data_IF_655772991400
#
_entry.id   IF_655772991400
#
_cell.length_a   1.000
_cell.length_b   1.000
_cell.length_c   1.000
_cell.angle_alpha   90.00
_cell.angle_beta   90.00
_cell.angle_gamma   90.00
#
_symmetry.space_group_name_H-M   'P 1'
#
loop_
_entity.id
_entity.type
_entity.pdbx_description
1 polymer ?
#
# COMPACT_ATOMS: atom_id res chain seq x y z
N UNK A 1 0.37 -4.58 -26.71
CA UNK A 1 0.02 -3.82 -25.96
C UNK A 1 -0.51 -4.54 -24.95
N UNK A 2 -0.60 -3.91 -23.99
CA UNK A 2 -0.91 -4.25 -22.22
C UNK A 2 -1.64 -3.36 -21.67
N UNK A 3 -2.52 -3.57 -20.98
CA UNK A 3 -3.83 -2.86 -19.81
C UNK A 3 -2.70 -2.79 -18.62
N UNK A 4 -2.95 -1.86 -17.30
CA UNK A 4 -2.49 -2.24 -16.32
C UNK A 4 -4.30 -0.95 -15.83
N UNK A 5 -5.16 -1.61 -15.20
CA UNK A 5 -5.97 -0.98 -14.18
C UNK A 5 -6.15 -1.01 -12.76
N UNK A 6 -5.27 0.14 -12.26
CA UNK A 6 -5.69 0.34 -10.87
C UNK A 6 -6.71 0.73 -9.80
N UNK A 7 -7.50 -0.26 -9.32
CA UNK A 7 -8.71 -0.16 -8.39
C UNK A 7 -8.12 0.76 -6.89
N UNK A 8 -8.13 2.07 -7.05
CA UNK A 8 -7.80 2.89 -6.13
C UNK A 8 -8.95 3.03 -5.25
N UNK A 9 -8.96 4.10 -4.09
CA UNK A 9 -9.88 4.29 -3.60
C UNK A 9 -10.84 5.74 -3.76
N UNK A 10 -9.83 6.46 -4.25
CA UNK A 10 -10.60 7.91 -4.79
C UNK A 10 -10.97 7.72 -6.32
N UNK A 11 -10.23 6.70 -7.09
CA UNK A 11 -10.14 6.38 -8.71
C UNK A 11 -9.88 5.00 -9.27
N UNK A 12 -10.65 4.84 -10.41
CA UNK A 12 -9.74 4.15 -10.90
C UNK A 12 -8.67 4.37 -12.49
N UNK A 13 -7.79 4.18 -12.18
CA UNK A 13 -6.63 4.29 -13.36
C UNK A 13 -6.29 3.35 -13.98
N UNK A 14 -6.58 3.63 -15.94
CA UNK A 14 -6.30 2.50 -16.84
C UNK A 14 -5.41 2.97 -16.98
N UNK A 15 -4.08 2.63 -17.67
CA UNK A 15 -3.15 2.68 -18.64
C UNK A 15 -2.57 1.58 -19.91
N UNK A 16 -2.55 2.24 -20.72
CA UNK A 16 -2.40 1.31 -21.95
C UNK A 16 -0.57 1.64 -22.14
N UNK A 17 0.12 0.07 -22.29
CA UNK A 17 1.62 -0.18 -22.57
C UNK A 17 2.15 -0.61 -24.02
N UNK A 18 3.12 -0.59 -24.27
CA UNK A 18 3.66 -1.52 -25.30
C UNK A 18 4.41 -2.31 -25.06
N UNK A 19 5.16 -2.45 -25.76
CA UNK A 19 5.93 -4.28 -25.50
C UNK A 19 7.68 -4.11 -24.99
N UNK A 20 7.63 -2.20 -25.27
CA UNK A 20 8.53 -1.15 -24.64
C UNK A 20 8.40 -1.09 -23.33
N UNK A 21 7.13 -1.48 -22.87
CA UNK A 21 6.89 -0.52 -21.35
C UNK A 21 6.23 1.10 -21.68
N UNK A 22 6.74 1.52 -22.74
CA UNK A 22 6.04 3.02 -22.87
C UNK A 22 4.79 2.96 -22.61
N UNK A 23 3.75 4.32 -21.90
CA UNK A 23 2.67 4.88 -21.42
C UNK A 23 2.57 5.19 -22.82
N UNK A 24 1.28 4.64 -24.03
CA UNK A 24 0.52 5.09 -24.82
C UNK A 24 -0.60 5.94 -24.38
N UNK A 25 -0.77 5.30 -23.50
CA UNK A 25 -2.63 6.04 -22.90
C UNK A 25 -2.57 6.00 -21.24
N UNK A 26 -3.53 7.24 -20.74
CA UNK A 26 -3.86 6.65 -19.80
C UNK A 26 -5.63 7.09 -19.89
N UNK A 27 -6.36 7.01 -18.55
CA UNK A 27 -7.51 7.33 -18.58
C UNK A 27 -7.87 7.24 -16.98
N UNK A 28 -8.43 8.19 -16.18
CA UNK A 28 -8.83 8.01 -14.69
C UNK A 28 -10.41 8.43 -14.48
N UNK A 29 -11.58 7.24 -14.07
CA UNK A 29 -12.52 7.59 -13.52
C UNK A 29 -12.43 7.56 -11.90
N UNK A 30 -13.12 8.89 -11.27
CA UNK A 30 -13.58 9.38 -9.98
C UNK A 30 -14.49 8.05 -9.44
N UNK A 31 -14.17 7.83 -8.14
CA UNK A 31 -14.69 7.04 -7.19
C UNK A 31 -15.31 7.62 -6.10
N UNK A 32 -16.17 7.47 -5.41
CA UNK A 32 -16.37 8.25 -4.28
C UNK A 32 -17.19 7.21 -2.74
N UNK A 33 -16.40 7.53 -1.94
CA UNK A 33 -16.41 6.52 -0.75
C UNK A 33 -17.71 7.35 0.45
N UNK A 34 -18.45 6.04 0.46
CA UNK A 34 -19.51 6.21 1.63
C UNK A 34 -19.10 6.24 2.83
N UNK A 35 -19.69 7.23 3.87
CA UNK A 35 -19.12 7.47 5.45
C UNK A 35 -20.80 7.37 6.16
N UNK A 36 -21.47 6.19 6.48
CA UNK A 36 -22.76 6.43 7.17
C UNK A 36 -22.77 6.70 8.49
N UNK A 37 -21.61 6.12 9.08
CA UNK A 37 -21.48 6.79 10.73
C UNK A 37 -20.11 6.90 10.86
N UNK A 38 -19.76 7.26 11.88
CA UNK A 38 -18.23 7.74 12.12
C UNK A 38 -17.14 6.10 12.40
N UNK A 39 -16.09 6.68 11.62
CA UNK A 39 -15.19 5.52 11.35
C UNK A 39 -15.48 4.39 9.94
N UNK A 40 -16.60 4.43 9.64
CA UNK A 40 -17.20 4.00 8.60
C UNK A 40 -16.55 4.04 7.03
N UNK A 41 -16.05 3.33 6.41
CA UNK A 41 -15.92 3.26 4.83
C UNK A 41 -16.17 2.53 3.93
N UNK A 42 -17.30 2.44 2.88
CA UNK A 42 -18.05 1.49 2.30
C UNK A 42 -17.68 2.04 0.58
N UNK A 43 -18.24 0.87 -0.50
CA UNK A 43 -18.45 1.29 -1.89
C UNK A 43 -18.75 0.16 -1.83
N UNK A 44 -19.63 0.85 -2.99
CA UNK A 44 -20.50 -0.25 -3.78
C UNK A 44 -19.84 -0.94 -4.93
N UNK A 45 -19.55 -1.96 -4.99
CA UNK A 45 -18.74 -2.71 -5.82
C UNK A 45 -18.69 -2.34 -7.34
N UNK A 46 -20.87 -2.27 -7.70
CA UNK A 46 -20.93 -2.15 -8.90
C UNK A 46 -20.33 -0.57 -9.63
N UNK A 47 -19.78 0.38 -8.39
CA UNK A 47 -19.10 1.22 -9.42
C UNK A 47 -17.87 1.19 -9.71
N UNK A 48 -17.62 0.20 -9.54
CA UNK A 48 -16.10 -0.32 -9.66
C UNK A 48 -15.74 -0.80 -11.42
N UNK A 49 -17.09 -1.96 -11.65
CA UNK A 49 -16.99 -2.12 -12.43
C UNK A 49 -17.70 -1.31 -14.09
N UNK A 50 -18.66 -0.41 -13.39
CA UNK A 50 -18.81 0.69 -14.06
C UNK A 50 -17.80 1.60 -14.71
N UNK A 51 -16.33 1.57 -13.85
CA UNK A 51 -15.72 2.82 -14.07
C UNK A 51 -14.60 1.77 -14.90
N UNK A 52 -14.31 0.67 -14.88
CA UNK A 52 -13.83 -0.61 -15.12
C UNK A 52 -14.31 -0.24 -16.81
N UNK A 53 -15.41 -0.55 -17.11
CA UNK A 53 -15.75 -0.63 -18.37
C UNK A 53 -15.56 1.06 -19.10
N UNK A 54 -16.00 2.45 -18.77
CA UNK A 54 -15.34 3.70 -18.78
C UNK A 54 -14.14 3.71 -19.20
N UNK A 55 -13.06 3.25 -18.48
CA UNK A 55 -11.83 3.18 -18.33
C UNK A 55 -11.23 2.39 -19.44
N UNK A 56 -11.54 1.37 -19.94
CA UNK A 56 -11.11 0.52 -20.78
C UNK A 56 -11.49 1.06 -22.72
N UNK A 57 -13.28 1.71 -22.42
CA UNK A 57 -13.50 2.25 -23.52
C UNK A 57 -13.18 3.30 -23.84
N UNK A 58 -12.68 3.91 -22.54
CA UNK A 58 -11.98 5.49 -23.14
C UNK A 58 -10.37 5.43 -23.87
N UNK A 59 -9.68 4.22 -23.22
CA UNK A 59 -8.14 3.86 -23.58
C UNK A 59 -8.74 3.14 -25.17
N UNK A 60 -10.05 2.54 -25.34
CA UNK A 60 -10.16 1.92 -26.81
C UNK A 60 -10.46 2.90 -28.11
N UNK A 61 -11.22 3.84 -27.65
CA UNK A 61 -11.42 5.10 -28.28
C UNK A 61 -10.86 6.05 -28.93
N UNK A 62 -9.38 6.12 -28.27
CA UNK A 62 -8.05 6.80 -28.41
C UNK A 62 -7.09 5.90 -29.35
N UNK A 63 -7.29 4.69 -29.38
CA UNK A 63 -6.04 4.08 -29.42
C UNK A 63 -6.87 2.44 -30.16
N UNK A 64 -5.89 2.04 -31.25
CA UNK A 64 -5.96 0.79 -31.51
C UNK A 64 -5.55 -0.29 -30.91
N UNK A 65 -6.96 -1.26 -30.28
CA UNK A 65 -6.22 -2.32 -28.96
C UNK A 65 -5.97 -3.73 -29.80
N UNK A 66 -5.82 -3.46 -31.15
CA UNK A 66 -6.06 -5.33 -31.77
C UNK A 66 -4.53 -6.20 -31.28
N UNK A 67 -3.59 -5.17 -31.08
CA UNK A 67 -2.56 -6.39 -30.76
C UNK A 67 -2.57 -6.06 -29.25
N UNK A 68 -4.07 -5.88 -28.31
CA UNK A 68 -3.86 -5.86 -26.98
C UNK A 68 -3.38 -7.71 -26.46
N UNK A 69 -2.99 -7.56 -25.46
CA UNK A 69 -2.31 -9.35 -25.25
C UNK A 69 -2.92 -9.44 -23.81
N UNK A 70 -2.88 -9.01 -23.04
CA UNK A 70 -3.46 -9.19 -21.29
C UNK A 70 -3.77 -7.63 -21.02
N UNK A 71 -4.26 -8.39 -19.83
CA UNK A 71 -4.72 -7.08 -18.61
C UNK A 71 -4.28 -7.27 -17.33
N UNK A 72 -3.58 -6.54 -16.48
CA UNK A 72 -3.58 -6.89 -15.29
C UNK A 72 -4.17 -5.76 -14.47
N UNK A 73 -4.07 -6.23 -12.66
CA UNK A 73 -5.30 -5.59 -12.39
C UNK A 73 -4.39 -5.11 -11.19
N UNK A 74 -4.42 -3.92 -10.52
CA UNK A 74 -4.18 -3.70 -8.67
C UNK A 74 -5.39 -3.21 -8.50
N UNK A 75 -5.72 -3.21 -6.92
CA UNK A 75 -6.33 -2.42 -6.64
C UNK A 75 -6.05 -2.55 -4.48
N UNK A 76 -6.85 -1.29 -4.56
CA UNK A 76 -6.49 -1.06 -2.81
C UNK A 76 -6.91 -2.37 -2.06
N UNK A 77 -5.98 -2.70 -1.09
CA UNK A 77 -5.62 -4.08 -0.32
C UNK A 77 -7.48 -3.94 0.26
N UNK A 78 -7.24 -5.20 1.27
CA UNK A 78 -8.30 -5.46 2.72
C UNK A 78 -9.43 -5.18 2.45
N UNK A 79 -10.16 -4.31 1.22
CA UNK A 79 -11.71 -4.76 1.20
C UNK A 79 -12.41 -6.13 1.32
N UNK A 80 -14.08 -6.17 2.09
CA UNK A 80 -14.39 -7.13 2.78
C UNK A 80 -15.74 -6.71 1.11
N UNK A 81 -15.61 -7.59 0.31
CA UNK A 81 -16.83 -8.12 -0.54
C UNK A 81 -17.43 -9.20 -0.44
N UNK A 82 -18.84 -9.18 -0.13
CA UNK A 82 -19.70 -10.80 0.62
C UNK A 82 -20.49 -10.68 -0.65
N UNK A 83 -20.56 -11.73 -1.36
CA UNK A 83 -21.27 -11.68 -2.47
C UNK A 83 -22.20 -13.37 -1.35
N UNK A 84 -23.38 -13.73 -2.66
CA UNK A 84 -24.49 -14.79 -2.13
C UNK A 84 -23.95 -15.70 -3.51
N UNK A 85 -24.56 -16.88 -3.30
CA UNK A 85 -24.22 -18.12 -4.10
C UNK A 85 -24.54 -17.33 -5.90
N UNK A 86 -25.30 -16.44 -6.22
CA UNK A 86 -25.31 -16.21 -7.37
C UNK A 86 -24.79 -15.14 -7.96
N UNK A 87 -23.30 -14.73 -7.17
CA UNK A 87 -22.66 -13.64 -7.41
C UNK A 87 -23.07 -12.22 -7.06
N UNK A 88 -24.43 -12.22 -6.51
CA UNK A 88 -24.87 -10.65 -5.83
C UNK A 88 -24.48 -10.37 -4.82
N UNK A 89 -23.92 -8.97 -4.62
CA UNK A 89 -23.18 -8.28 -3.74
C UNK A 89 -24.34 -7.95 -2.37
N UNK A 90 -23.88 -8.38 -1.29
CA UNK A 90 -24.88 -8.75 -0.36
C UNK A 90 -24.86 -7.16 0.55
N UNK A 91 -24.06 -6.70 0.64
CA UNK A 91 -23.69 -5.40 1.14
C UNK A 91 -22.22 -4.37 0.63
N UNK A 92 -22.57 -3.37 0.86
CA UNK A 92 -21.48 -2.46 0.45
C UNK A 92 -19.90 -3.31 0.71
N UNK A 93 -18.83 -2.90 0.09
CA UNK A 93 -17.69 -3.25 0.70
C UNK A 93 -17.43 -2.43 1.89
N UNK A 94 -16.88 -3.09 2.73
CA UNK A 94 -16.16 -2.73 4.01
C UNK A 94 -14.50 -2.52 3.55
N UNK A 95 -14.25 -0.76 3.75
CA UNK A 95 -13.13 -0.58 2.66
C UNK A 95 -11.69 -1.14 3.72
N UNK A 96 -10.79 -0.84 2.93
CA UNK A 96 -9.45 -0.83 4.03
C UNK A 96 -9.07 0.17 5.44
N UNK A 97 -9.92 1.17 5.53
CA UNK A 97 -9.74 2.21 6.06
C UNK A 97 -11.02 2.23 6.93
N UNK A 98 -11.77 1.14 7.21
CA UNK A 98 -12.91 1.00 7.60
C UNK A 98 -12.63 0.72 9.45
N UNK A 99 -12.81 1.29 10.63
CA UNK A 99 -12.76 0.62 11.79
C UNK A 99 -13.63 -0.01 12.46
N UNK A 100 -14.46 -0.30 12.04
CA UNK A 100 -15.82 -0.48 13.11
C UNK A 100 -15.50 -1.87 13.33
N UNK A 101 -14.80 -2.74 13.00
CA UNK A 101 -14.27 -3.93 13.47
C UNK A 101 -13.44 -3.46 14.27
N UNK A 102 -13.30 -2.82 15.53
CA UNK A 102 -12.13 -2.28 16.32
C UNK A 102 -11.86 -3.40 17.72
N UNK A 103 -13.26 -4.04 17.44
CA UNK A 103 -13.29 -4.92 19.11
C UNK A 103 -13.09 -6.34 18.45
N UNK A 104 -13.02 -6.98 17.12
CA UNK A 104 -13.24 -7.58 16.38
C UNK A 104 -12.15 -8.29 16.12
N UNK A 105 -10.78 -6.93 15.89
CA UNK A 105 -10.09 -7.20 15.24
C UNK A 105 -8.66 -7.20 16.86
N UNK A 106 -9.36 -6.60 17.80
CA UNK A 106 -8.45 -6.62 19.17
C UNK A 106 -8.76 -7.79 19.73
N UNK A 107 -10.16 -8.54 19.35
CA UNK A 107 -10.55 -10.35 20.29
C UNK A 107 -9.05 -11.12 19.06
N UNK A 108 -9.44 -11.01 17.43
CA UNK A 108 -8.08 -12.07 17.13
C UNK A 108 -6.71 -11.77 17.19
N UNK A 109 -6.32 -10.50 17.73
CA UNK A 109 -5.00 -10.07 17.52
C UNK A 109 -4.48 -10.17 18.98
N UNK A 110 -5.51 -10.62 19.66
CA UNK A 110 -5.38 -11.48 21.29
C UNK A 110 -5.26 -12.89 21.00
N UNK A 111 -5.65 -13.35 19.78
CA UNK A 111 -5.35 -14.92 19.52
C UNK A 111 -3.58 -15.59 19.09
N UNK A 112 -2.64 -15.89 19.67
CA UNK A 112 -1.37 -15.69 19.03
C UNK A 112 -1.81 -16.59 17.64
N UNK A 113 -2.42 -17.52 17.13
CA UNK A 113 -2.54 -18.23 15.93
C UNK A 113 -2.07 -17.39 15.09
N UNK A 114 -3.07 -16.26 14.45
CA UNK A 114 -3.22 -15.09 13.81
C UNK A 114 -1.92 -14.66 13.56
N UNK A 115 -1.24 -13.87 14.30
CA UNK A 115 0.24 -13.28 14.55
C UNK A 115 0.71 -14.65 14.12
N UNK A 116 1.22 -15.35 14.33
CA UNK A 116 1.90 -16.82 14.23
C UNK A 116 1.82 -17.57 12.97
N UNK A 117 0.34 -17.35 12.04
CA UNK A 117 0.21 -18.01 10.65
C UNK A 117 0.28 -16.77 9.76
N UNK A 118 -0.18 -15.59 10.16
CA UNK A 118 -0.33 -14.34 9.24
C UNK A 118 0.94 -13.53 9.05
N UNK A 119 1.61 -13.73 10.22
CA UNK A 119 2.77 -13.04 10.62
C UNK A 119 2.78 -11.37 10.74
N UNK A 120 0.95 -10.96 10.90
CA UNK A 120 0.77 -9.58 11.00
C UNK A 120 -0.04 -9.40 12.24
N UNK A 121 0.06 -7.95 12.89
CA UNK A 121 -0.86 -7.76 13.44
C UNK A 121 -2.37 -7.61 12.96
N UNK A 122 -3.49 -7.78 13.87
CA UNK A 122 -5.12 -7.49 13.09
C UNK A 122 -5.37 -6.66 13.15
N UNK A 123 -5.29 -5.78 12.17
CA UNK A 123 -5.66 -4.37 12.41
C UNK A 123 -7.41 -4.62 11.94
N UNK A 124 -8.56 -3.69 12.25
CA UNK A 124 -9.69 -3.34 11.99
C UNK A 124 -10.29 -3.61 10.31
N UNK A 125 -9.05 -2.81 9.71
CA UNK A 125 -8.95 -2.51 8.24
C UNK A 125 -9.14 -3.97 7.73
N UNK A 126 -8.45 -5.11 8.18
CA UNK A 126 -8.35 -6.02 7.52
C UNK A 126 -9.21 -6.90 7.17
N UNK A 127 -9.54 -7.66 6.12
CA UNK A 127 -10.91 -8.32 5.84
C UNK A 127 -11.69 -9.15 7.28
N UNK A 128 -10.33 -10.47 7.50
CA UNK A 128 -11.05 -11.06 8.92
C UNK A 128 -11.98 -10.42 9.91
N UNK A 129 -11.17 -9.45 10.62
CA UNK A 129 -12.23 -8.63 11.62
C UNK A 129 -13.41 -8.13 11.02
N UNK A 130 -13.68 -7.59 9.76
CA UNK A 130 -14.82 -6.83 9.28
C UNK A 130 -15.58 -8.08 9.02
N UNK A 131 -15.44 -9.15 8.61
CA UNK A 131 -16.38 -10.39 8.27
C UNK A 131 -16.84 -10.76 9.54
N UNK A 132 -15.88 -10.90 10.74
CA UNK A 132 -16.60 -11.59 11.84
C UNK A 132 -17.80 -10.58 12.67
N UNK A 133 -17.63 -9.02 12.25
CA UNK A 133 -18.28 -8.16 12.84
C UNK A 133 -19.41 -7.96 11.87
N UNK A 134 -19.80 -8.47 10.61
CA UNK A 134 -20.70 -9.02 9.81
C UNK A 134 -21.53 -9.63 10.30
N UNK A 135 -20.95 -11.35 11.01
CA UNK A 135 -21.33 -12.11 11.44
C UNK A 135 -22.00 -12.27 12.57
N UNK A 136 -21.41 -11.01 13.84
CA UNK A 136 -21.83 -10.59 15.11
C UNK A 136 -23.44 -9.21 14.64
N UNK A 137 -23.60 -8.48 13.54
CA UNK A 137 -24.03 -7.83 13.45
C UNK A 137 -25.20 -7.60 12.98
N UNK A 138 -24.82 -8.21 11.28
CA UNK A 138 -25.62 -8.57 10.22
C UNK A 138 -25.74 -10.18 10.24
N UNK A 139 -25.91 -10.82 10.99
CA UNK A 139 -26.03 -12.46 10.86
C UNK A 139 -27.06 -12.95 9.75
N UNK A 140 -27.90 -12.59 9.03
CA UNK A 140 -28.81 -12.30 7.75
C UNK A 140 -27.57 -12.42 6.70
N UNK A 141 -26.72 -11.57 6.42
CA UNK A 141 -25.99 -11.41 5.46
C UNK A 141 -25.05 -12.49 5.39
N UNK A 142 -24.37 -13.13 6.73
CA UNK A 142 -23.11 -14.04 6.69
C UNK A 142 -23.64 -15.04 6.23
N UNK A 143 -25.06 -15.14 6.77
CA UNK A 143 -25.54 -16.74 6.79
C UNK A 143 -25.58 -16.75 4.68
N UNK A 144 -25.47 -15.64 4.25
CA UNK A 144 -26.06 -16.13 2.97
C UNK A 144 -24.65 -16.20 1.99
N UNK A 145 -23.72 -15.41 2.67
CA UNK A 145 -22.55 -15.44 2.35
C UNK A 145 -22.12 -16.78 1.49
N UNK A 146 -21.68 -16.76 0.54
CA UNK A 146 -21.28 -18.12 -0.39
C UNK A 146 -19.85 -17.46 -1.04
N UNK A 147 -19.38 -16.08 -1.53
CA UNK A 147 -17.87 -15.98 -1.41
C UNK A 147 -17.24 -14.17 -1.16
N UNK A 148 -16.22 -15.12 -0.40
CA UNK A 148 -15.30 -13.04 -0.16
C UNK A 148 -14.84 -13.06 -0.56
N UNK A 149 -14.70 -11.64 -1.90
CA UNK A 149 -13.86 -11.11 -2.22
C UNK A 149 -13.03 -10.11 -1.79
N UNK A 150 -11.79 -9.65 -2.26
CA UNK A 150 -11.33 -8.24 -2.22
C UNK A 150 -11.54 -7.61 -3.44
N UNK A 151 -11.34 -6.12 -3.05
CA UNK A 151 -11.79 -5.24 -4.37
C UNK A 151 -11.63 -5.81 -5.73
N UNK A 152 -10.57 -5.87 -6.27
CA UNK A 152 -9.63 -6.15 -6.99
C UNK A 152 -10.23 -7.49 -7.67
N UNK A 153 -10.42 -8.40 -7.27
CA UNK A 153 -11.11 -9.76 -6.56
C UNK A 153 -12.54 -9.97 -7.72
N UNK A 154 -13.46 -8.93 -7.05
CA UNK A 154 -14.46 -8.65 -7.31
C UNK A 154 -14.59 -8.06 -8.62
N UNK A 155 -13.55 -7.16 -9.15
CA UNK A 155 -13.26 -6.44 -10.35
C UNK A 155 -12.92 -7.82 -11.31
N UNK A 156 -12.27 -8.40 -11.31
CA UNK A 156 -11.95 -9.67 -11.98
C UNK A 156 -12.89 -10.71 -12.15
N UNK A 157 -13.82 -10.99 -11.18
CA UNK A 157 -14.64 -11.42 -11.14
C UNK A 157 -15.75 -10.43 -12.46
N UNK A 158 -16.07 -9.81 -12.47
CA UNK A 158 -16.75 -9.04 -13.27
C UNK A 158 -16.07 -9.46 -14.71
N UNK A 159 -14.70 -9.09 -14.92
CA UNK A 159 -13.99 -9.02 -15.89
C UNK A 159 -13.73 -10.34 -16.58
N UNK A 160 -14.19 -11.43 -15.68
CA UNK A 160 -13.65 -13.18 -16.19
C UNK A 160 -14.67 -13.80 -16.12
N UNK A 161 -15.64 -13.61 -14.58
CA UNK A 161 -15.97 -14.48 -14.64
C UNK A 161 -15.47 -15.63 -13.68
N UNK A 162 -14.57 -15.07 -12.97
CA UNK A 162 -13.58 -16.62 -12.03
C UNK A 162 -13.40 -15.41 -10.90
N UNK A 163 -13.83 -16.47 -9.20
CA UNK A 163 -13.26 -16.14 -8.26
C UNK A 163 -11.89 -16.50 -8.31
N UNK A 164 -11.16 -15.37 -8.13
CA UNK A 164 -9.43 -15.57 -8.02
C UNK A 164 -8.74 -14.16 -7.28
N UNK A 165 -8.04 -14.82 -6.44
CA UNK A 165 -7.17 -14.11 -5.96
C UNK A 165 -5.57 -14.39 -5.77
N UNK A 166 -5.03 -13.21 -5.44
CA UNK A 166 -3.55 -13.48 -5.72
C UNK A 166 -2.48 -13.52 -4.28
N UNK A 167 -1.52 -13.87 -4.46
CA UNK A 167 -0.53 -14.00 -2.36
C UNK A 167 -0.76 -12.67 -2.12
N UNK A 168 -0.63 -11.46 -2.90
CA UNK A 168 0.16 -10.33 -1.98
C UNK A 168 -1.39 -9.64 -1.51
N UNK A 169 -2.43 -9.59 -2.39
CA UNK A 169 -3.90 -9.19 -2.06
C UNK A 169 -4.30 -10.18 -0.29
N UNK A 170 -4.49 -11.45 -1.03
CA UNK A 170 -4.44 -12.58 0.18
C UNK A 170 -3.74 -12.51 1.14
N UNK A 171 -2.74 -12.39 1.54
CA UNK A 171 -1.78 -12.03 2.25
C UNK A 171 -2.76 -10.83 3.45
N UNK A 172 -3.12 -9.94 3.07
CA UNK A 172 -3.70 -8.93 3.67
C UNK A 172 -5.31 -9.22 4.41
N UNK A 173 -5.71 -10.33 4.34
CA UNK A 173 -7.05 -10.65 4.67
C UNK A 173 -6.96 -11.02 6.05
N UNK A 174 -6.08 -11.48 6.83
CA UNK A 174 -5.76 -12.44 7.93
C UNK A 174 -6.20 -13.52 8.19
N UNK A 175 -6.43 -14.24 6.97
CA UNK A 175 -6.91 -15.87 6.84
C UNK A 175 -6.16 -16.38 5.97
N UNK A 176 -5.06 -15.61 5.34
CA UNK A 176 -3.78 -16.44 4.67
C UNK A 176 -2.63 -16.75 5.28
N UNK A 177 -1.88 -18.32 5.21
CA UNK A 177 -1.07 -18.69 5.93
C UNK A 177 0.37 -18.03 4.95
N UNK A 178 0.87 -16.42 5.56
CA UNK A 178 1.65 -16.06 4.71
C UNK A 178 3.17 -16.69 4.43
N UNK A 179 3.58 -17.33 4.55
CA UNK A 179 5.02 -18.27 4.83
C UNK A 179 4.57 -19.65 3.71
N UNK A 180 3.11 -20.34 3.55
CA UNK A 180 2.87 -21.69 2.63
C UNK A 180 2.27 -20.85 1.60
N UNK A 181 2.15 -19.28 1.93
CA UNK A 181 1.25 -19.32 0.27
C UNK A 181 -0.17 -19.62 -0.06
N UNK A 182 -0.93 -19.92 1.13
CA UNK A 182 -1.88 -20.48 0.77
C UNK A 182 -3.31 -20.07 2.14
N UNK A 183 -4.20 -20.06 1.85
CA UNK A 183 -5.55 -19.96 2.98
C UNK A 183 -4.60 -21.18 4.05
N UNK A 184 -5.27 -20.36 5.47
CA UNK A 184 -4.99 -21.43 6.57
C UNK A 184 -6.50 -21.54 7.34
N UNK A 185 -6.89 -23.09 6.41
CA UNK A 185 -7.96 -23.80 7.42
C UNK A 185 -8.54 -23.42 8.60
N UNK A 186 -6.99 -23.45 9.58
CA UNK A 186 -7.64 -23.14 11.20
C UNK A 186 -7.92 -21.59 11.71
N UNK A 187 -7.55 -20.55 10.67
CA UNK A 187 -7.86 -19.26 10.67
C UNK A 187 -9.15 -19.01 10.39
N UNK A 188 -9.52 -19.60 9.15
CA UNK A 188 -10.90 -19.87 8.36
C UNK A 188 -11.72 -19.89 9.42
N UNK A 189 -11.27 -20.97 9.63
CA UNK A 189 -12.66 -22.16 10.90
C UNK A 189 -13.04 -21.52 12.10
N UNK A 190 -11.84 -20.56 12.94
CA UNK A 190 -11.97 -19.62 13.84
C UNK A 190 -13.11 -18.68 13.62
N UNK A 191 -13.13 -18.33 12.26
CA UNK A 191 -14.53 -17.24 11.75
C UNK A 191 -15.58 -17.96 11.06
N UNK A 192 -15.58 -19.23 11.77
CA UNK A 192 -16.61 -19.76 11.09
C UNK A 192 -16.93 -19.98 9.91
N UNK A 193 -15.51 -20.30 8.70
CA UNK A 193 -15.59 -19.85 7.55
C UNK A 193 -14.29 -21.47 6.80
N UNK A 194 -14.93 -21.61 5.73
CA UNK A 194 -13.93 -22.74 5.09
C UNK A 194 -13.63 -22.51 3.98
N UNK A 195 -12.59 -23.18 3.49
CA UNK A 195 -12.16 -22.52 1.91
C UNK A 195 -12.99 -22.31 0.83
N UNK A 196 -14.36 -23.22 0.83
CA UNK A 196 -15.14 -23.10 -0.40
C UNK A 196 -16.06 -21.05 0.06
N UNK A 197 -15.84 -20.69 0.92
CA UNK A 197 -15.66 -19.17 0.93
C UNK A 197 -14.86 -18.32 0.09
N UNK A 198 -13.52 -18.55 -0.25
CA UNK A 198 -12.64 -18.29 -0.55
C UNK A 198 -12.53 -18.08 -2.31
N UNK A 199 -11.84 -17.41 -2.91
CA UNK A 199 -11.13 -17.70 -3.94
C UNK A 199 -10.49 -18.32 -3.85
N UNK A 200 -9.88 -18.91 -5.11
CA UNK A 200 -8.62 -19.67 -5.61
C UNK A 200 -7.61 -19.14 -6.03
N UNK A 201 -6.30 -19.57 -5.63
CA UNK A 201 -5.23 -18.60 -5.42
C UNK A 201 -4.28 -18.94 -6.75
N UNK A 202 -3.65 -17.91 -6.88
CA UNK A 202 -2.56 -17.32 -8.11
C UNK A 202 -1.56 -16.52 -7.99
N UNK A 203 -0.35 -16.76 -8.33
CA UNK A 203 0.55 -15.89 -8.47
C UNK A 203 0.23 -14.89 -9.38
N UNK A 204 0.57 -13.59 -9.23
CA UNK A 204 0.28 -12.14 -9.29
C UNK A 204 0.44 -12.13 -11.03
N UNK A 205 1.66 -12.66 -11.03
CA UNK A 205 2.26 -12.79 -12.33
C UNK A 205 1.31 -13.74 -13.57
N UNK A 206 0.59 -14.83 -13.27
CA UNK A 206 0.10 -15.72 -13.50
C UNK A 206 -1.18 -15.54 -14.38
N UNK A 207 -1.76 -16.03 -15.09
CA UNK A 207 -2.90 -16.44 -15.72
C UNK A 207 -3.77 -16.63 -14.27
N UNK A 208 -5.01 -15.64 -14.84
CA UNK A 208 -6.08 -15.97 -13.33
C UNK A 208 -7.90 -16.08 -14.53
N UNK A 209 -7.79 -16.00 -15.84
CA UNK A 209 -8.92 -16.02 -16.71
C UNK A 209 -8.55 -15.01 -18.09
N UNK A 210 -9.73 -14.78 -18.68
CA UNK A 210 -9.38 -13.98 -20.42
C UNK A 210 -10.53 -13.20 -20.12
N UNK A 211 -10.26 -12.31 -20.02
CA UNK A 211 -11.85 -11.39 -20.43
C UNK A 211 -12.96 -11.59 -21.34
N UNK A 212 -14.09 -11.71 -20.64
CA UNK A 212 -15.29 -12.27 -20.94
C UNK A 212 -15.87 -11.84 -22.76
N UNK A 213 -16.03 -12.80 -22.99
CA UNK A 213 -16.33 -12.48 -24.62
C UNK A 213 -17.32 -11.32 -25.12
N UNK A 214 -18.34 -11.08 -24.13
CA UNK A 214 -19.10 -10.10 -23.91
C UNK A 214 -18.60 -8.96 -23.73
N UNK A 215 -18.02 -8.81 -22.45
CA UNK A 215 -17.22 -7.40 -22.68
C UNK A 215 -16.40 -6.85 -23.51
N UNK A 216 -15.68 -8.13 -23.92
CA UNK A 216 -14.37 -8.05 -25.65
C UNK A 216 -15.21 -7.26 -26.65
N UNK A 217 -16.70 -8.02 -27.07
CA UNK A 217 -17.34 -7.61 -27.81
C UNK A 217 -17.89 -5.60 -27.53
N UNK A 218 -18.11 -5.69 -26.48
CA UNK A 218 -18.98 -4.39 -26.04
C UNK A 218 -18.02 -3.54 -26.10
N UNK A 219 -16.88 -3.96 -25.81
CA UNK A 219 -15.89 -2.48 -25.70
C UNK A 219 -14.50 -2.66 -26.64
N UNK A 220 -14.99 -3.41 -27.73
CA UNK A 220 -14.23 -3.67 -28.87
C UNK A 220 -12.63 -3.79 -28.78
N UNK A 221 -12.95 -4.96 -27.72
CA UNK A 221 -11.42 -5.10 -27.45
C UNK A 221 -11.06 -6.71 -27.75
N UNK A 222 -10.02 -7.36 -28.38
CA UNK A 222 -10.05 -8.65 -28.29
C UNK A 222 -10.22 -9.43 -26.84
N UNK A 223 -10.38 -10.70 -27.11
CA UNK A 223 -10.23 -11.27 -25.38
C UNK A 223 -9.01 -11.98 -25.17
N UNK A 224 -8.48 -11.60 -23.79
CA UNK A 224 -6.85 -12.17 -23.76
C UNK A 224 -7.03 -12.22 -22.12
N UNK A 225 -5.87 -12.66 -21.94
CA UNK A 225 -5.65 -12.94 -20.72
C UNK A 225 -6.09 -11.77 -19.18
N UNK A 226 -6.34 -12.03 -18.62
CA UNK A 226 -5.71 -11.49 -17.25
C UNK A 226 -5.67 -12.02 -16.00
N UNK A 227 -4.02 -10.93 -15.41
CA UNK A 227 -3.38 -11.68 -14.92
C UNK A 227 -3.96 -11.56 -13.59
N UNK A 228 -3.26 -12.53 -12.72
CA UNK A 228 -3.56 -12.47 -10.80
C UNK A 228 -3.30 -10.78 -10.47
N UNK A 229 -2.16 -10.17 -10.87
CA UNK A 229 -2.34 -8.38 -10.49
C UNK A 229 -1.49 -8.66 -9.45
N UNK A 230 -1.95 -7.42 -8.47
CA UNK A 230 -1.68 -7.64 -6.81
C UNK A 230 -2.35 -6.32 -6.42
N UNK A 231 -2.32 -6.38 -4.53
CA UNK A 231 -2.20 -5.22 -4.22
C UNK A 231 -1.84 -4.36 -4.37
N UNK A 232 -2.15 -2.80 -4.12
CA UNK A 232 -1.78 -1.71 -4.93
C UNK A 232 -0.36 -1.37 -4.25
N UNK A 233 0.45 -1.87 -3.00
CA UNK A 233 1.59 -2.01 -2.38
C UNK A 233 2.33 -2.76 -3.45
N UNK A 234 2.08 -3.99 -3.30
CA UNK A 234 2.95 -5.00 -4.26
C UNK A 234 2.95 -4.84 -5.94
N UNK A 235 1.63 -4.16 -6.48
CA UNK A 235 1.53 -3.34 -7.64
C UNK A 235 2.38 -2.57 -7.85
N UNK A 236 2.84 -1.38 -6.84
CA UNK A 236 3.55 -0.40 -6.86
C UNK A 236 5.00 -0.68 -6.75
N UNK A 237 5.42 -1.76 -6.68
CA UNK A 237 6.48 -2.54 -6.25
C UNK A 237 7.30 -3.01 -7.44
N UNK A 238 6.08 -3.57 -8.15
CA UNK A 238 6.28 -3.86 -9.42
C UNK A 238 6.45 -2.94 -10.74
N UNK A 239 5.87 -2.17 -10.30
CA UNK A 239 5.86 -0.53 -11.12
C UNK A 239 7.41 0.05 -11.19
N UNK A 240 7.76 0.09 -10.27
CA UNK A 240 8.72 0.62 -9.63
C UNK A 240 10.27 -0.05 -9.59
N UNK A 241 10.00 -1.41 -9.90
CA UNK A 241 11.21 -2.66 -10.07
C UNK A 241 11.49 -2.78 -8.79
N UNK A 242 11.11 -2.98 -7.57
CA UNK A 242 11.04 -3.29 -6.48
C UNK A 242 10.98 -4.67 -6.31
N UNK A 243 11.30 -5.63 -6.58
CA UNK A 243 11.26 -7.73 -7.13
C UNK A 243 12.14 -8.72 -6.04
N UNK A 244 13.37 -7.45 -6.19
CA UNK A 244 14.74 -8.19 -5.72
C UNK A 244 15.00 -8.61 -3.81
N UNK A 245 15.37 -9.07 -3.54
CA UNK A 245 15.94 -9.10 -1.58
C UNK A 245 16.67 -7.65 -1.43
N UNK A 246 16.39 -6.98 -0.26
CA UNK A 246 16.70 -5.39 -0.53
C UNK A 246 16.62 -4.28 -1.09
N UNK A 247 15.58 -4.86 -2.33
CA UNK A 247 15.47 -3.65 -3.04
C UNK A 247 14.02 -2.96 -2.52
N UNK A 248 14.34 -1.72 -2.56
CA UNK A 248 13.10 -1.20 -1.75
C UNK A 248 12.91 0.25 -2.40
N UNK A 249 11.51 0.89 -2.18
CA UNK A 249 11.00 2.35 -2.20
C UNK A 249 10.77 2.95 -1.35
N UNK A 250 10.81 4.30 -0.98
CA UNK A 250 10.33 5.22 -0.30
C UNK A 250 9.14 5.88 -0.60
N UNK A 251 7.66 5.98 -0.46
CA UNK A 251 6.90 6.87 -0.60
C UNK A 251 6.52 7.89 0.64
N UNK A 252 6.65 9.18 0.29
CA UNK A 252 6.21 10.12 1.10
C UNK A 252 5.02 10.92 0.78
N UNK A 253 4.36 10.01 0.61
CA UNK A 253 2.93 10.77 0.57
C UNK A 253 2.32 11.46 1.49
N UNK A 254 0.93 11.64 1.52
CA UNK A 254 0.18 12.03 2.77
C UNK A 254 0.13 11.06 4.09
N UNK A 255 0.73 10.30 3.78
CA UNK A 255 1.27 8.63 5.19
C UNK A 255 2.56 8.87 4.42
N UNK A 256 3.81 7.86 4.89
CA UNK A 256 4.57 7.53 4.42
C UNK A 256 4.66 5.87 4.24
N UNK A 257 5.27 5.23 3.11
CA UNK A 257 5.44 3.66 3.63
C UNK A 257 7.07 3.81 3.17
N UNK A 258 7.74 2.76 3.21
CA UNK A 258 9.00 2.12 3.44
C UNK A 258 8.73 0.54 2.90
N UNK A 259 8.75 0.47 2.16
CA UNK A 259 8.70 -1.02 1.10
C UNK A 259 9.93 -1.46 0.44
N UNK A 260 10.05 -2.58 1.05
CA UNK A 260 11.65 -3.54 1.05
C UNK A 260 10.72 -5.60 0.33
N UNK A 261 11.38 -5.69 -0.86
CA UNK A 261 10.83 -6.81 -1.17
C UNK A 261 12.06 -8.05 -0.61
N UNK A 262 11.70 -8.84 -0.30
CA UNK A 262 12.20 -10.34 0.28
C UNK A 262 12.37 -11.73 -0.58
N UNK A 263 13.34 -12.23 -0.61
CA UNK A 263 13.22 -13.99 -1.18
C UNK A 263 12.60 -14.64 -0.61
N UNK A 264 12.13 -13.78 0.69
CA UNK A 264 12.01 -14.88 2.16
C UNK A 264 10.86 -14.50 3.20
N UNK A 265 10.58 -15.26 3.32
CA UNK A 265 9.25 -15.09 4.51
C UNK A 265 9.97 -14.29 5.94
N UNK A 266 9.93 -13.10 6.32
CA UNK A 266 10.85 -12.85 7.57
C UNK A 266 9.83 -11.93 8.18
N UNK A 267 7.96 -12.73 8.89
CA UNK A 267 7.70 -11.72 9.63
C UNK A 267 8.39 -11.30 11.21
N UNK A 268 8.00 -10.30 11.69
CA UNK A 268 7.91 -9.73 12.84
C UNK A 268 6.76 -8.44 13.57
N UNK A 269 5.90 -9.36 13.87
CA UNK A 269 4.44 -8.34 13.64
C UNK A 269 4.41 -8.19 15.76
N UNK A 270 5.71 -8.06 16.05
CA UNK A 270 5.82 -7.51 17.57
C UNK A 270 6.47 -6.14 17.35
N UNK A 271 6.72 -5.55 16.23
CA UNK A 271 7.27 -4.61 16.01
C UNK A 271 6.41 -3.68 14.86
N UNK A 272 5.31 -4.04 14.50
CA UNK A 272 3.84 -3.73 13.85
C UNK A 272 4.80 -3.42 12.51
N UNK A 273 5.78 -4.16 11.54
CA UNK A 273 5.93 -4.68 9.62
C UNK A 273 4.76 -5.31 9.60
N UNK A 274 4.47 -4.59 8.19
CA UNK A 274 3.58 -5.62 7.56
C UNK A 274 4.74 -6.44 6.66
N UNK A 275 4.06 -7.96 6.78
CA UNK A 275 5.02 -8.78 6.11
C UNK A 275 4.32 -9.35 4.60
N UNK A 276 3.75 -9.29 3.77
CA UNK A 276 3.27 -10.13 2.61
C UNK A 276 3.73 -10.83 2.24
N UNK A 277 3.19 -11.70 1.03
CA UNK A 277 3.77 -12.05 -0.21
C UNK A 277 3.79 -10.90 -1.22
N UNK A 278 4.95 -10.90 -1.93
CA UNK A 278 4.77 -10.08 -3.61
C UNK A 278 4.03 -10.98 -4.65
N UNK A 279 3.79 -10.30 -5.34
CA UNK A 279 2.93 -10.41 -6.76
C UNK A 279 3.52 -11.10 -7.86
N UNK A 280 4.98 -11.43 -7.31
CA UNK A 280 5.79 -12.92 -8.41
C UNK A 280 6.40 -13.95 -7.16
N UNK A 281 6.13 -15.09 -7.62
CA UNK A 281 6.74 -16.12 -7.43
C UNK A 281 8.14 -16.50 -6.42
N UNK A 282 7.76 -16.80 -5.14
CA UNK A 282 8.51 -17.10 -4.48
C UNK A 282 9.03 -15.84 -3.81
N UNK A 283 8.44 -14.74 -3.66
CA UNK A 283 8.90 -13.52 -3.21
C UNK A 283 8.18 -12.85 -2.03
N UNK A 284 8.77 -12.03 -0.86
CA UNK A 284 7.45 -11.60 -0.41
C UNK A 284 8.19 -10.07 -0.08
N UNK A 285 7.49 -9.26 0.81
CA UNK A 285 7.88 -7.92 0.81
C UNK A 285 7.63 -7.67 2.57
N UNK A 286 8.15 -6.55 3.12
CA UNK A 286 7.47 -5.73 4.06
C UNK A 286 7.81 -4.52 3.85
N UNK A 287 6.45 -3.91 4.97
CA UNK A 287 6.14 -2.26 4.51
C UNK A 287 5.92 -1.80 6.50
N UNK A 288 7.25 -0.98 6.32
CA UNK A 288 6.56 0.29 7.44
C UNK A 288 5.75 1.42 7.25
N UNK A 289 4.45 1.63 8.17
CA UNK A 289 3.89 2.42 7.31
C UNK A 289 3.73 3.44 8.43
N UNK A 290 3.79 4.99 8.39
CA UNK A 290 3.60 6.50 8.81
C UNK A 290 3.01 6.74 8.24
N UNK A 291 1.63 7.30 9.63
CA UNK A 291 0.09 7.54 9.33
C UNK A 291 0.20 9.21 9.41
N UNK A 292 1.34 9.73 9.02
CA UNK A 292 1.26 11.31 9.08
C UNK A 292 2.51 11.46 8.51
N UNK A 293 2.57 11.09 6.99
CA UNK A 293 4.37 12.19 6.57
C UNK A 293 4.31 13.54 6.38
N UNK A 294 3.69 13.59 4.81
CA UNK A 294 3.69 15.28 4.14
C UNK A 294 2.27 15.83 5.26
N UNK A 295 1.57 15.12 5.71
CA UNK A 295 0.38 15.31 6.05
C UNK A 295 0.55 15.87 7.36
N UNK A 296 1.86 15.76 8.23
CA UNK A 296 2.59 16.73 9.31
C UNK A 296 3.15 18.13 8.86
N UNK A 297 3.52 18.75 7.83
CA UNK A 297 3.82 19.63 7.26
C UNK A 297 2.43 20.17 6.85
N UNK A 298 1.74 19.82 6.34
CA UNK A 298 0.17 20.47 5.92
C UNK A 298 -0.78 20.47 7.23
N UNK A 299 -0.26 19.91 8.09
CA UNK A 299 -0.87 19.95 9.72
C UNK A 299 -0.38 21.30 10.09
N UNK A 300 0.88 21.44 10.29
CA UNK A 300 1.68 22.56 10.75
C UNK A 300 1.38 23.89 9.60
N UNK A 301 1.16 23.68 8.38
CA UNK A 301 0.74 24.92 7.32
C UNK A 301 -0.61 25.47 7.71
N UNK A 302 -1.53 24.74 8.38
CA UNK A 302 -2.74 24.92 8.62
C UNK A 302 -2.90 25.65 10.57
N UNK A 303 -1.70 25.62 11.11
CA UNK A 303 -1.33 26.00 12.45
C UNK A 303 -0.97 27.04 12.27
N UNK A 304 -0.04 27.71 11.64
CA UNK A 304 0.68 28.60 11.10
C UNK A 304 0.16 29.46 9.77
N UNK A 305 -0.65 29.53 9.05
CA UNK A 305 -1.35 30.04 8.17
C UNK A 305 -0.05 29.98 6.83
N UNK A 306 0.70 29.36 6.90
CA UNK A 306 1.47 29.46 5.46
C UNK A 306 1.61 28.09 5.04
N UNK A 307 1.85 27.78 3.63
CA UNK A 307 1.48 27.08 2.80
C UNK A 307 2.99 26.19 2.92
N UNK A 308 3.13 24.98 2.16
CA UNK A 308 4.21 24.12 2.63
C UNK A 308 5.40 24.49 2.10
N UNK A 309 5.25 24.91 0.96
CA UNK A 309 6.34 25.65 0.15
C UNK A 309 6.57 26.93 0.90
N UNK A 310 6.08 27.58 1.35
CA UNK A 310 6.40 28.92 2.46
C UNK A 310 7.03 28.45 3.27
N UNK A 311 6.64 27.49 4.70
CA UNK A 311 7.47 27.15 5.04
C UNK A 311 8.86 26.56 4.96
N UNK A 312 9.36 25.74 3.91
CA UNK A 312 9.96 25.88 3.57
C UNK A 312 11.42 26.09 2.55
N UNK A 313 10.90 27.02 2.35
CA UNK A 313 11.31 28.36 1.63
C UNK A 313 12.56 28.85 2.39
N UNK A 314 13.55 28.75 1.41
CA UNK A 314 14.73 29.07 2.34
C UNK A 314 15.34 28.48 3.62
N UNK A 315 15.22 27.67 3.72
CA UNK A 315 15.49 26.70 4.94
C UNK A 315 17.08 26.40 4.47
N UNK A 316 17.93 26.68 3.53
CA UNK A 316 19.17 26.51 2.80
C UNK A 316 19.31 25.06 2.95
N UNK A 317 21.07 24.63 3.14
CA UNK A 317 21.48 23.53 3.07
C UNK A 317 21.34 22.52 4.18
N UNK A 318 20.89 21.62 4.38
CA UNK A 318 20.94 20.79 5.41
C UNK A 318 21.97 21.01 6.59
N UNK A 319 21.24 21.39 8.00
CA UNK A 319 22.45 21.02 8.69
C UNK A 319 22.20 20.21 10.31
N UNK A 320 22.63 20.23 11.14
CA UNK A 320 22.95 19.34 12.51
C UNK A 320 21.56 19.51 12.70
N UNK A 321 20.67 18.61 13.68
CA UNK A 321 19.51 18.82 13.95
C UNK A 321 19.44 19.62 15.03
N UNK A 322 18.26 20.48 15.44
CA UNK A 322 18.34 21.12 16.94
C UNK A 322 17.76 20.59 18.13
N UNK A 323 17.26 21.34 18.91
CA UNK A 323 16.73 21.24 20.00
C UNK A 323 15.61 20.59 20.25
N UNK A 324 14.60 21.23 19.05
CA UNK A 324 13.15 21.38 18.73
C UNK A 324 13.39 19.89 18.47
N UNK A 325 12.14 19.00 18.85
CA UNK A 325 11.80 17.86 18.00
C UNK A 325 10.48 17.55 18.19
N UNK A 326 10.03 16.59 16.77
CA UNK A 326 8.79 16.97 16.81
C UNK A 326 8.44 15.32 16.35
N UNK A 327 7.28 14.70 17.03
CA UNK A 327 6.72 13.28 16.71
C UNK A 327 5.86 13.35 16.13
N UNK A 328 5.29 13.16 14.66
CA UNK A 328 4.61 12.90 13.40
C UNK A 328 3.44 11.83 14.23
N UNK A 329 2.95 11.98 15.21
CA UNK A 329 2.02 10.52 15.60
C UNK A 329 0.33 11.22 15.85
N UNK A 330 0.03 12.36 14.87
CA UNK A 330 -0.92 12.90 14.87
C UNK A 330 -2.54 12.66 14.90
N UNK A 331 -2.19 10.97 14.10
CA UNK A 331 -3.69 10.41 14.08
C UNK A 331 -3.17 9.31 14.93
N UNK A 332 -2.48 8.53 16.00
CA UNK A 332 -1.41 7.74 16.33
C UNK A 332 -0.50 7.60 15.10
N UNK A 333 -0.06 6.16 15.35
CA UNK A 333 1.16 5.79 14.65
C UNK A 333 0.81 4.07 14.39
N UNK A 334 1.16 3.66 13.31
CA UNK A 334 1.36 2.11 13.18
C UNK A 334 2.86 1.43 13.43
N UNK A 335 3.59 1.78 12.11
CA UNK A 335 5.06 1.45 12.57
C UNK A 335 5.71 2.30 13.44
N UNK A 336 6.65 1.55 14.31
CA UNK A 336 6.29 0.36 14.64
C UNK A 336 5.98 0.39 16.36
N UNK A 337 4.59 1.27 16.56
CA UNK A 337 4.18 1.62 17.63
C UNK A 337 2.96 0.61 18.09
N UNK A 338 2.35 0.29 16.85
CA UNK A 338 0.70 0.41 17.17
C UNK A 338 -0.08 0.83 18.48
N UNK A 339 -0.01 2.25 18.38
CA UNK A 339 -0.69 2.76 19.47
C UNK A 339 -1.55 4.13 18.02
N UNK A 340 -2.81 3.82 18.74
CA UNK A 340 -3.84 4.35 18.34
C UNK A 340 -4.32 5.44 19.29
N UNK A 341 -3.53 5.68 20.04
CA UNK A 341 -4.00 6.86 21.33
C UNK A 341 -2.91 8.03 21.44
N UNK A 342 -1.81 7.28 21.09
CA UNK A 342 -0.33 8.55 21.35
C UNK A 342 -0.87 9.65 20.20
N UNK A 343 -0.30 10.60 20.49
CA UNK A 343 -0.67 12.15 19.64
C UNK A 343 0.53 12.64 19.40
N UNK A 344 0.45 13.60 18.06
CA UNK A 344 1.89 14.07 17.67
C UNK A 344 1.90 15.72 19.11
N UNK A 345 3.43 15.69 18.69
CA UNK A 345 3.77 16.57 19.95
C UNK A 345 5.25 17.23 19.23
N UNK A 346 5.48 18.47 19.69
CA UNK A 346 6.29 19.23 19.59
C UNK A 346 7.19 19.67 21.10
N UNK A 347 8.47 18.95 21.17
CA UNK A 347 9.21 19.11 22.57
C UNK A 347 10.11 19.70 22.80
N UNK A 348 10.84 20.51 23.51
CA UNK A 348 11.57 21.23 23.65
C UNK A 348 11.86 22.91 22.49
N UNK A 349 10.75 23.11 22.51
CA UNK A 349 10.87 24.94 21.75
C UNK A 349 11.27 25.30 22.82
N UNK A 350 11.94 26.62 22.15
CA UNK A 350 12.88 27.42 22.85
C UNK A 350 12.29 29.55 21.77
N UNK A 351 13.04 30.41 22.98
CA UNK A 351 12.53 31.78 22.22
C UNK A 351 12.95 31.79 20.67
N UNK A 352 14.01 31.28 19.89
CA UNK A 352 14.48 31.22 18.60
C UNK A 352 13.64 29.86 17.63
N UNK A 353 12.94 29.05 18.13
CA UNK A 353 11.87 28.07 17.30
C UNK A 353 10.62 29.20 16.75
N UNK A 354 11.48 29.55 15.65
CA UNK A 354 10.29 29.95 14.49
C UNK A 354 9.68 29.26 13.51
N UNK A 355 8.67 29.62 12.81
CA UNK A 355 7.60 28.81 11.53
C UNK A 355 8.64 27.85 10.99
N UNK A 356 9.93 28.34 10.27
CA UNK A 356 11.09 27.34 9.89
C UNK A 356 11.53 26.56 10.48
N UNK A 357 12.06 26.64 11.52
CA UNK A 357 12.89 26.13 12.66
C UNK A 357 11.77 24.84 12.86
N UNK A 358 9.90 25.47 13.03
CA UNK A 358 9.51 24.16 13.29
C UNK A 358 8.98 23.35 12.02
N UNK A 359 8.91 23.80 10.72
CA UNK A 359 8.78 23.19 9.88
C UNK A 359 10.30 22.12 9.59
N UNK A 360 11.84 22.65 9.83
CA UNK A 360 12.76 21.80 10.01
C UNK A 360 12.74 20.06 10.90
N UNK A 361 11.80 20.92 12.16
CA UNK A 361 11.98 19.74 12.98
C UNK A 361 10.86 18.78 12.84
N UNK A 362 9.87 18.86 11.82
CA UNK A 362 8.98 18.56 11.52
C UNK A 362 9.12 17.51 10.51
N UNK A 363 10.17 17.66 9.36
CA UNK A 363 10.72 17.06 7.98
C UNK A 363 11.77 16.32 8.87
N UNK A 364 12.30 16.25 9.93
CA UNK A 364 13.11 16.12 10.67
C UNK A 364 12.61 14.45 11.64
N UNK A 365 11.46 15.28 12.21
CA UNK A 365 10.46 14.05 13.00
C UNK A 365 9.84 12.85 11.78
N UNK A 366 9.49 12.96 11.12
CA UNK A 366 9.32 12.07 9.82
C UNK A 366 10.50 11.22 9.19
N UNK A 367 11.72 12.35 9.68
CA UNK A 367 12.43 11.27 8.94
C UNK A 367 13.01 10.39 10.10
N UNK A 368 12.90 10.34 11.01
CA UNK A 368 13.44 9.61 12.19
C UNK A 368 12.32 8.38 12.19
N UNK A 369 10.72 8.64 12.04
CA UNK A 369 9.65 7.64 11.72
C UNK A 369 10.22 6.77 10.53
N UNK A 370 10.97 6.93 9.45
CA UNK A 370 11.32 6.18 8.33
C UNK A 370 12.48 5.58 9.02
N UNK A 371 13.23 6.14 9.97
CA UNK A 371 14.42 5.55 10.36
C UNK A 371 13.94 4.51 11.74
N UNK A 372 12.86 3.97 12.33
CA UNK A 372 12.33 3.56 12.89
C UNK A 372 11.60 2.28 12.09
N UNK A 373 10.98 2.79 11.00
CA UNK A 373 10.77 1.39 10.21
C UNK A 373 11.52 0.87 9.62
N UNK A 374 13.14 1.77 9.19
CA UNK A 374 14.37 1.24 8.87
C UNK A 374 14.58 -0.04 9.77
N UNK A 375 14.98 0.31 11.15
CA UNK A 375 15.81 -0.37 12.07
C UNK A 375 14.77 -1.71 12.34
N UNK A 376 13.46 -1.50 12.10
CA UNK A 376 12.15 -2.90 12.22
C UNK A 376 12.34 -3.61 11.19
N UNK A 377 12.57 -3.02 10.16
CA UNK A 377 12.80 -4.18 9.22
C UNK A 377 14.17 -4.76 8.87
N UNK A 378 15.34 -4.01 9.29
CA UNK A 378 16.41 -4.16 9.82
C UNK A 378 16.68 -5.77 11.03
N UNK A 379 15.99 -5.58 12.04
CA UNK A 379 15.82 -6.44 12.76
C UNK A 379 15.20 -7.76 12.50
N UNK A 380 15.00 -7.74 11.39
CA UNK A 380 14.24 -9.22 10.58
C UNK A 380 15.37 -9.70 9.44
N UNK A 381 16.22 -9.43 9.72
CA UNK A 381 17.13 -9.34 8.76
C UNK A 381 16.81 -8.83 7.59
N UNK A 382 16.51 -8.16 6.81
CA UNK A 382 16.15 -7.77 5.65
C UNK A 382 17.12 -5.92 5.49
N UNK A 383 18.18 -6.02 4.48
CA UNK A 383 18.85 -4.97 4.36
C UNK A 383 18.88 -3.68 3.43
N UNK A 384 18.84 -3.17 3.46
CA UNK A 384 17.96 -1.43 2.03
C UNK A 384 19.38 -0.74 1.95
N UNK A 385 20.23 -0.91 0.88
CA UNK A 385 21.48 -0.37 0.78
C UNK A 385 21.01 0.83 -0.45
N UNK A 386 19.62 1.27 -1.05
CA UNK A 386 19.49 2.40 -1.66
C UNK A 386 18.01 2.30 -1.79
N UNK A 387 17.35 3.62 -2.27
CA UNK A 387 16.05 3.02 -2.15
C UNK A 387 15.24 4.04 -3.24
N UNK A 388 14.43 3.79 -4.01
CA UNK A 388 13.45 4.95 -4.93
C UNK A 388 12.74 5.78 -4.15
N UNK A 389 13.10 6.88 -4.53
CA UNK A 389 11.80 7.67 -3.92
C UNK A 389 10.56 8.54 -4.39
N UNK A 390 9.65 8.21 -3.97
CA UNK A 390 8.33 8.58 -4.74
C UNK A 390 7.74 9.22 -3.81
N UNK A 391 6.13 9.81 -4.58
CA UNK A 391 5.26 10.30 -3.69
C UNK A 391 5.66 12.33 -3.60
N UNK A 392 4.46 13.17 -3.38
CA UNK A 392 4.52 14.11 -3.24
C UNK A 392 5.55 15.38 -2.70
N UNK A 393 6.18 14.10 -1.50
CA UNK A 393 7.33 15.08 -0.81
C UNK A 393 8.34 14.97 -1.04
N UNK A 394 8.70 13.69 -1.87
CA UNK A 394 9.84 13.38 -2.87
C UNK A 394 10.11 14.67 -3.82
N UNK A 395 9.68 15.30 -4.42
CA UNK A 395 9.71 16.72 -4.94
C UNK A 395 10.75 17.74 -4.25
N UNK A 396 10.81 17.53 -3.10
CA UNK A 396 11.38 18.89 -2.14
C UNK A 396 12.91 17.86 -2.07
N UNK A 397 14.07 18.03 -2.57
CA UNK A 397 15.53 17.99 -2.63
C UNK A 397 15.79 17.84 -0.66
N UNK A 398 15.66 19.07 -0.07
CA UNK A 398 15.97 19.32 0.98
C UNK A 398 15.46 18.23 1.80
N UNK A 399 14.33 18.04 1.89
CA UNK A 399 13.97 16.70 2.87
C UNK A 399 14.41 15.53 2.25
N UNK A 400 14.77 15.16 1.08
CA UNK A 400 15.67 13.91 0.86
C UNK A 400 16.79 13.49 1.36
N UNK A 401 17.77 14.71 1.09
CA UNK A 401 18.73 14.99 2.33
C UNK A 401 18.77 14.43 3.13
N UNK A 402 17.56 15.12 4.07
CA UNK A 402 17.63 14.89 5.37
C UNK A 402 17.72 13.37 5.95
N UNK A 403 16.57 12.99 4.39
CA UNK A 403 16.02 11.70 4.78
C UNK A 403 17.00 10.51 4.84
N UNK A 404 17.78 11.01 3.49
CA UNK A 404 19.12 10.21 3.41
C UNK A 404 20.37 9.71 4.29
N UNK A 405 20.17 10.86 4.74
CA UNK A 405 21.38 11.15 6.17
C UNK A 405 20.84 10.66 7.64
N UNK A 406 19.17 10.83 8.00
CA UNK A 406 18.66 9.94 8.47
C UNK A 406 19.33 8.58 8.37
N UNK A 407 18.51 7.61 7.31
CA UNK A 407 18.26 6.74 6.92
C UNK A 407 19.85 6.23 6.57
N UNK A 408 20.92 6.65 6.29
CA UNK A 408 22.26 6.35 6.27
C UNK A 408 22.41 5.34 4.72
N UNK A 409 21.59 5.71 3.35
CA UNK A 409 21.69 5.11 2.40
C UNK A 409 21.05 6.22 1.52
N UNK A 410 21.22 5.90 0.05
CA UNK A 410 20.74 6.85 -1.02
C UNK A 410 19.60 6.63 -0.97
N UNK A 411 18.72 8.14 -1.19
CA UNK A 411 17.46 8.29 -1.92
C UNK A 411 17.64 8.65 -3.22
N UNK A 412 17.25 7.28 -4.48
CA UNK A 412 17.16 7.76 -5.62
C UNK A 412 15.74 8.28 -6.17
N UNK A 413 15.95 9.62 -6.89
CA UNK A 413 14.58 10.13 -7.50
C UNK A 413 14.25 9.53 -9.08
N UNK A 414 13.48 9.06 -9.47
CA UNK A 414 13.28 8.43 -10.68
C UNK A 414 13.30 9.60 -11.59
N UNK A 415 13.33 9.49 -12.98
CA UNK A 415 13.08 10.16 -14.11
C UNK A 415 11.52 10.22 -14.49
N UNK A 416 11.15 11.61 -14.78
CA UNK A 416 9.73 11.54 -14.53
C UNK A 416 8.81 10.45 -15.85
N UNK A 417 7.94 10.09 -15.61
CA UNK A 417 6.93 8.74 -16.18
C UNK A 417 6.27 7.95 -15.00
N UNK A 418 4.99 7.20 -15.02
CA UNK A 418 4.37 6.24 -14.66
C UNK A 418 5.00 5.33 -14.01
N UNK A 419 5.34 5.04 -12.86
CA UNK A 419 5.35 3.82 -11.75
C UNK A 419 4.95 3.28 -11.06
N UNK A 420 3.79 4.18 -10.49
CA UNK A 420 2.57 3.33 -9.32
C UNK A 420 2.20 1.91 -9.94
N UNK A 421 0.99 1.73 -9.29
CA UNK A 421 0.29 0.49 -9.01
C UNK A 421 -0.43 0.47 -10.60
N UNK A 422 -0.90 1.49 -11.24
CA UNK A 422 -1.32 1.21 -12.94
C UNK A 422 -0.28 0.39 -13.83
N UNK A 423 1.11 0.81 -13.70
CA UNK A 423 2.32 0.05 -14.47
C UNK A 423 2.56 -1.30 -13.88
N UNK A 424 2.99 -1.25 -12.65
CA UNK A 424 2.81 -2.62 -12.03
C UNK A 424 1.64 -3.37 -12.97
N UNK A 425 0.57 -3.11 -12.60
CA UNK A 425 -0.51 -4.26 -13.05
C UNK A 425 -0.55 -4.28 -14.49
N UNK A 426 -0.13 -3.57 -15.40
CA UNK A 426 0.17 -3.66 -17.14
C UNK A 426 1.37 -4.76 -17.23
N UNK A 427 2.33 -4.52 -16.53
CA UNK A 427 3.71 -5.59 -16.01
C UNK A 427 3.32 -6.97 -16.14
N UNK A 428 2.22 -6.98 -14.94
CA UNK A 428 1.40 -8.20 -14.64
C UNK A 428 1.00 -8.50 -15.78
N UNK A 429 -0.09 -8.05 -16.27
CA UNK A 429 -0.90 -8.10 -17.52
C UNK A 429 0.21 -8.75 -18.58
N UNK A 430 1.26 -8.11 -18.62
CA UNK A 430 2.38 -8.45 -19.83
C UNK A 430 3.54 -9.53 -19.31
N UNK A 431 3.98 -10.17 -18.13
CA UNK A 431 4.28 -11.55 -17.31
C UNK A 431 3.29 -12.54 -17.93
N UNK A 432 1.73 -12.46 -17.52
CA UNK A 432 1.20 -13.36 -17.74
C UNK A 432 0.38 -13.52 -19.02
N UNK A 433 0.81 -12.70 -20.11
CA UNK A 433 0.31 -12.75 -21.63
C UNK A 433 1.59 -13.41 -22.27
N UNK A 434 2.99 -13.00 -21.42
CA UNK A 434 3.87 -13.78 -22.58
C UNK A 434 4.84 -14.98 -21.72
N UNK A 435 4.38 -15.72 -20.24
CA UNK A 435 5.14 -16.17 -19.56
C UNK A 435 6.58 -16.02 -19.08
N UNK A 436 6.87 -14.53 -19.28
CA UNK A 436 7.94 -13.65 -18.74
C UNK A 436 7.82 -13.75 -17.15
N UNK A 437 8.71 -13.80 -16.09
CA UNK A 437 8.99 -13.66 -15.02
C UNK A 437 9.80 -11.82 -14.40
N UNK A 438 9.77 -11.94 -13.35
CA UNK A 438 10.43 -10.86 -12.52
C UNK A 438 11.21 -9.51 -13.21
N UNK A 439 11.59 -10.51 -14.70
CA UNK A 439 12.73 -9.41 -15.31
C UNK A 439 12.26 -8.42 -16.24
N UNK A 440 10.89 -8.55 -16.24
CA UNK A 440 9.48 -7.24 -16.59
C UNK A 440 9.42 -6.53 -15.82
N UNK A 441 9.53 -5.89 -14.71
CA UNK A 441 9.72 -5.15 -13.44
C UNK A 441 11.36 -4.95 -13.34
N UNK A 442 11.54 -3.79 -14.24
CA UNK A 442 13.00 -3.29 -14.30
C UNK A 442 12.54 -1.71 -13.75
N UNK A 443 13.59 -1.52 -12.75
CA UNK A 443 13.89 0.02 -12.12
C UNK A 443 13.46 0.92 -13.13
N UNK A 444 13.37 1.97 -12.68
CA UNK A 444 13.20 3.03 -13.99
C UNK A 444 14.62 3.72 -13.81
N UNK A 445 14.97 4.39 -14.76
CA UNK A 445 16.21 5.29 -15.39
C UNK A 445 16.12 5.95 -13.64
N UNK A 446 17.26 6.76 -12.92
CA UNK A 446 17.80 7.72 -11.92
C UNK A 446 17.40 8.41 -12.81
N UNK A 447 17.01 9.59 -12.29
CA UNK A 447 17.53 10.78 -12.61
C UNK A 447 18.40 11.88 -11.29
N UNK A 448 18.30 11.69 -10.08
CA UNK A 448 19.12 12.13 -9.36
C UNK A 448 19.31 11.32 -8.40
N UNK A 449 20.47 11.25 -7.51
CA UNK A 449 19.83 10.73 -6.15
C UNK A 449 20.85 11.14 -5.13
N UNK A 450 20.20 11.41 -3.99
CA UNK A 450 20.32 11.86 -2.93
C UNK A 450 21.12 11.30 -2.04
N UNK A 451 22.37 11.32 -1.69
CA UNK A 451 23.40 10.57 -0.61
C UNK A 451 23.22 10.88 0.43
N UNK A 452 23.30 10.11 1.81
CA UNK A 452 23.77 10.34 3.32
C UNK A 452 24.93 11.38 3.20
N UNK A 453 24.64 12.37 4.14
CA UNK A 453 25.55 13.24 4.65
C UNK A 453 27.02 12.76 5.62
N UNK A 454 27.64 12.40 5.54
CA UNK A 454 28.44 11.42 6.48
C UNK A 454 29.23 12.69 7.72
N UNK A 455 28.65 13.93 7.61
CA UNK A 455 29.35 14.87 8.42
C UNK A 455 28.17 15.08 9.99
N UNK A 456 26.91 14.99 9.12
CA UNK A 456 25.58 14.92 9.71
C UNK A 456 25.30 13.63 10.38
N UNK A 457 25.35 12.57 9.37
CA UNK A 457 24.68 11.24 10.29
C UNK A 457 24.96 11.29 11.81
N UNK A 458 26.37 11.51 12.28
CA UNK A 458 25.76 11.16 14.20
C UNK A 458 25.21 12.12 14.41
N UNK A 459 25.02 13.55 14.39
CA UNK A 459 23.84 13.85 15.10
C UNK A 459 22.53 14.04 14.90
N UNK A 460 22.05 13.83 13.63
CA UNK A 460 20.81 13.01 13.24
C UNK A 460 20.98 11.16 13.63
N UNK A 461 21.67 10.76 14.06
CA UNK A 461 21.74 9.67 15.03
C UNK A 461 21.11 10.06 16.69
N UNK A 462 21.94 10.90 17.22
CA UNK A 462 21.80 11.23 18.51
C UNK A 462 20.44 11.58 18.29
N UNK A 463 19.87 12.31 17.35
CA UNK A 463 18.58 13.51 17.27
C UNK A 463 17.37 12.29 17.13
N UNK A 464 17.77 11.22 16.74
CA UNK A 464 16.81 10.30 16.61
C UNK A 464 16.90 9.36 17.91
N UNK A 465 17.76 9.52 18.60
CA UNK A 465 17.84 8.50 19.85
C UNK A 465 16.91 9.43 20.98
N UNK A 466 17.16 10.85 20.72
CA UNK A 466 16.19 11.70 21.70
C UNK A 466 14.75 11.76 21.42
N UNK A 467 14.19 11.70 19.94
CA UNK A 467 13.20 11.18 19.62
C UNK A 467 12.46 9.66 19.67
N UNK A 468 13.71 8.56 20.05
CA UNK A 468 13.47 7.65 21.17
C UNK A 468 12.47 7.87 22.45
N UNK A 469 13.15 8.39 22.68
CA UNK A 469 12.94 8.53 24.47
C UNK A 469 12.60 9.37 24.35
N UNK A 470 11.94 10.33 24.06
CA UNK A 470 10.77 11.26 23.89
C UNK A 470 9.57 10.57 24.14
N UNK A 471 9.05 9.22 23.19
CA UNK A 471 8.12 8.42 22.74
C UNK A 471 8.00 7.91 24.13
N UNK A 472 9.26 7.30 24.57
CA UNK A 472 8.78 6.42 25.89
C UNK A 472 8.50 7.07 26.96
N UNK A 473 9.15 8.51 27.13
CA UNK A 473 8.65 9.13 28.47
C UNK A 473 6.72 9.90 28.48
N UNK A 474 6.51 9.67 27.26
CA UNK A 474 4.97 10.51 26.69
C UNK A 474 3.82 9.33 26.93
N UNK A 475 4.48 8.07 25.97
CA UNK A 475 3.11 7.05 25.41
C UNK A 475 2.12 6.27 26.88
N UNK A 476 1.91 7.07 27.81
CA UNK A 476 1.84 6.74 29.30
C UNK A 476 1.28 8.03 29.35
N UNK A 477 1.07 9.09 29.65
CA UNK A 477 0.73 10.23 29.79
C UNK A 477 -0.58 10.68 29.23
#
# INVERSE_FOLDING_TARGET
>A
MYIGLDLGTSSLKAILIDVNQNVLAEHSVPLTVQRPHDGWSEQDPQSWVSAAREALGAIRARNECRGLRGIGLSGHMHGAVLLDAEDQVLRPCLLWNDTRSHAEAAEMDADPGFRAITGNIVFPGFTAPKVEWVRRHEPEIFARTAKILLPKDYLRLALTGNHVSEMSDAAGTAWFDTARRDWSDELLAVCGLSREHMPRLVEGSAPSGELRDKLAIELDLPSVVVAGGGGDNAAAAIGAGVVHDGSAFLSLGTSGVLFAANDGYRPDPATAVHTFCHAVPGTWHQMGVILAATDALNWLSRLTGQSAAQLTQGLGPVTAPGRALFLPYLGGERTPLNDAQIRGQFLHLDHATDAQAAARAVMEGVAYAFADCRDALAATGTTISRALAIGGGARSGYWLDVLATTLGFPLDVPAQGEFGAAMGAARLGMMAATGAGAEIATPPPVARSHDPDPHLAPAFAEAHQRYKAAYAAIRNL
#
